data_IF_714215702728
#
_entry.id   IF_714215702728
#
_cell.length_a   1.000
_cell.length_b   1.000
_cell.length_c   1.000
_cell.angle_alpha   90.00
_cell.angle_beta   90.00
_cell.angle_gamma   90.00
#
_symmetry.space_group_name_H-M   'P 1'
#
loop_
_entity.id
_entity.type
_entity.pdbx_description
1 polymer ?
#
# COMPACT_ATOMS: atom_id res chain seq x y z
N UNK A 1 -10.13 -28.32 6.57
CA UNK A 1 -8.85 -28.61 6.89
C UNK A 1 -8.08 -27.65 5.57
N UNK A 2 -8.42 -28.32 4.12
CA UNK A 2 -7.89 -27.45 3.31
C UNK A 2 -7.96 -26.08 3.59
N UNK A 3 -9.89 -25.49 3.87
CA UNK A 3 -9.73 -24.41 3.90
C UNK A 3 -9.19 -23.14 4.99
N UNK A 4 -8.86 -24.15 5.74
CA UNK A 4 -7.78 -23.60 7.50
C UNK A 4 -6.48 -23.49 6.84
N UNK A 5 -6.08 -24.08 5.91
CA UNK A 5 -4.57 -23.94 5.59
C UNK A 5 -4.72 -23.01 4.37
N UNK A 6 -5.03 -22.54 3.36
CA UNK A 6 -5.64 -21.72 2.58
C UNK A 6 -5.85 -20.23 3.11
N UNK A 7 -6.50 -20.32 4.18
CA UNK A 7 -6.05 -19.20 5.43
C UNK A 7 -4.87 -18.59 5.49
N UNK A 8 -4.25 -19.90 6.31
CA UNK A 8 -2.85 -19.39 6.86
C UNK A 8 -1.82 -19.35 5.93
N UNK A 9 -2.14 -19.61 4.46
CA UNK A 9 -0.86 -19.41 3.49
C UNK A 9 -1.17 -18.10 2.59
N UNK A 10 -2.63 -17.71 2.75
CA UNK A 10 -3.09 -16.13 2.40
C UNK A 10 -2.75 -15.06 3.34
N UNK A 11 -2.70 -15.66 4.66
CA UNK A 11 -2.60 -14.64 6.20
C UNK A 11 -0.75 -14.11 5.92
N UNK A 12 0.01 -15.87 6.05
CA UNK A 12 1.38 -15.45 6.02
C UNK A 12 1.96 -14.53 4.35
N UNK A 13 1.36 -15.32 3.40
CA UNK A 13 1.59 -13.91 2.58
C UNK A 13 1.65 -12.74 2.57
N UNK A 14 0.17 -12.10 3.14
CA UNK A 14 -0.20 -10.91 3.27
C UNK A 14 0.45 -9.87 4.38
N UNK A 15 1.64 -11.03 5.07
CA UNK A 15 1.99 -10.04 6.23
C UNK A 15 3.47 -10.45 5.87
N UNK A 16 4.43 -10.85 4.80
CA UNK A 16 5.48 -10.68 4.24
C UNK A 16 4.85 -9.77 3.30
N UNK A 17 4.12 -9.29 2.41
CA UNK A 17 3.79 -8.30 1.46
C UNK A 17 4.37 -6.91 2.58
N UNK A 18 3.52 -7.19 3.91
CA UNK A 18 3.03 -5.80 4.08
C UNK A 18 4.60 -5.21 5.08
N UNK A 19 5.05 -6.61 5.63
CA UNK A 19 6.49 -6.38 6.05
C UNK A 19 7.61 -5.78 5.26
N UNK A 20 7.48 -6.15 3.76
CA UNK A 20 8.50 -6.00 2.94
C UNK A 20 8.02 -4.56 2.62
N UNK A 21 7.44 -3.67 1.85
CA UNK A 21 6.52 -2.63 1.99
C UNK A 21 7.05 -1.80 2.86
N UNK A 22 6.57 -2.09 4.44
CA UNK A 22 6.74 -1.36 5.97
C UNK A 22 8.73 -0.72 5.52
N UNK A 23 9.52 -1.98 5.48
CA UNK A 23 10.83 -2.03 5.33
C UNK A 23 11.48 -1.08 4.42
N UNK A 24 11.16 -1.16 3.02
CA UNK A 24 10.93 0.23 2.33
C UNK A 24 10.92 1.04 2.01
N UNK A 25 9.68 1.28 2.72
CA UNK A 25 8.95 2.69 3.19
C UNK A 25 10.09 3.27 4.24
N UNK A 26 10.52 2.61 5.23
CA UNK A 26 11.26 3.42 5.94
C UNK A 26 12.56 3.34 5.36
N UNK A 27 12.95 2.47 4.65
CA UNK A 27 14.26 2.99 3.70
C UNK A 27 14.34 3.98 2.73
N UNK A 28 13.28 4.12 2.62
CA UNK A 28 12.49 5.63 1.99
C UNK A 28 13.16 6.77 2.34
N UNK A 29 12.90 6.76 3.53
CA UNK A 29 12.71 7.96 4.48
C UNK A 29 14.16 8.02 4.63
N UNK A 30 14.80 6.82 5.23
CA UNK A 30 16.17 7.26 5.53
C UNK A 30 17.04 7.82 4.58
N UNK A 31 17.02 7.48 2.89
CA UNK A 31 17.52 7.72 2.33
C UNK A 31 17.11 9.35 1.60
N UNK A 32 16.15 9.98 1.70
CA UNK A 32 15.62 11.03 1.29
C UNK A 32 14.53 11.37 0.32
N UNK A 33 13.66 11.81 0.28
CA UNK A 33 12.56 11.86 -0.69
C UNK A 33 12.97 12.38 -2.85
N UNK A 34 14.71 12.33 -2.79
CA UNK A 34 14.69 11.95 -3.73
C UNK A 34 15.17 10.75 -4.33
N UNK A 35 15.46 10.29 -3.03
CA UNK A 35 15.49 8.47 -3.79
C UNK A 35 14.38 7.85 -3.67
N UNK A 36 13.60 8.15 -3.37
CA UNK A 36 11.97 7.41 -2.73
C UNK A 36 11.67 6.65 -3.76
N UNK A 37 11.59 7.41 -4.98
CA UNK A 37 10.86 6.58 -6.49
C UNK A 37 12.14 5.68 -6.79
N UNK A 38 13.14 5.68 -6.80
CA UNK A 38 14.26 5.03 -6.85
C UNK A 38 14.43 3.83 -6.48
N UNK A 39 14.15 3.66 -5.01
CA UNK A 39 14.11 2.16 -3.80
C UNK A 39 13.13 1.76 -4.21
N UNK A 40 11.98 2.52 -4.57
CA UNK A 40 10.21 1.72 -4.67
C UNK A 40 10.40 1.13 -6.28
N UNK A 41 10.57 1.75 -7.05
CA UNK A 41 11.40 0.53 -8.29
C UNK A 41 12.32 0.00 -8.13
N UNK A 42 13.15 -0.12 -7.64
CA UNK A 42 13.93 -1.24 -7.58
C UNK A 42 13.18 -2.37 -6.67
N UNK A 43 12.58 -2.41 -6.10
CA UNK A 43 11.60 -3.20 -4.91
C UNK A 43 10.65 -4.03 -6.18
N UNK A 44 10.20 -3.06 -6.61
CA UNK A 44 8.88 -3.58 -7.96
C UNK A 44 9.63 -4.27 -8.98
N UNK A 45 11.19 -4.06 -9.49
CA UNK A 45 11.58 -4.40 -10.49
C UNK A 45 12.36 -5.93 -9.48
N UNK A 46 12.54 -5.92 -8.57
CA UNK A 46 12.71 -7.17 -8.16
C UNK A 46 11.63 -8.08 -7.62
N UNK A 47 10.76 -7.68 -7.47
CA UNK A 47 9.25 -8.65 -7.45
C UNK A 47 8.83 -8.91 -8.95
N UNK A 48 9.31 -8.44 -9.82
CA UNK A 48 8.86 -8.53 -11.55
C UNK A 48 9.85 -9.69 -11.80
N UNK A 49 10.68 -9.66 -11.57
CA UNK A 49 12.02 -10.81 -11.87
C UNK A 49 11.36 -11.86 -10.98
N UNK A 50 11.23 -12.14 -9.64
CA UNK A 50 10.89 -13.41 -9.26
C UNK A 50 9.02 -13.70 -10.18
N UNK A 51 8.47 -12.25 -9.93
CA UNK A 51 7.09 -13.06 -10.93
C UNK A 51 7.17 -13.89 -12.50
N UNK A 52 8.62 -13.48 -12.88
CA UNK A 52 9.00 -14.06 -13.98
C UNK A 52 9.11 -15.51 -13.74
N UNK A 53 10.06 -15.83 -13.11
CA UNK A 53 10.81 -16.93 -12.84
C UNK A 53 9.41 -17.82 -12.35
N UNK A 54 8.63 -17.38 -11.07
CA UNK A 54 7.69 -18.29 -10.80
C UNK A 54 6.56 -18.58 -12.17
N UNK A 55 6.10 -17.78 -12.70
CA UNK A 55 5.33 -17.81 -13.91
C UNK A 55 5.90 -19.02 -14.79
N UNK A 56 6.77 -18.82 -15.13
CA UNK A 56 7.80 -19.58 -15.94
C UNK A 56 7.89 -21.16 -15.63
N UNK A 57 8.25 -21.12 -14.20
CA UNK A 57 8.42 -22.54 -13.16
C UNK A 57 6.84 -23.23 -13.30
N UNK A 58 6.10 -22.14 -12.90
CA UNK A 58 4.43 -22.62 -12.72
C UNK A 58 3.67 -23.31 -14.10
N UNK A 59 3.91 -22.40 -14.92
CA UNK A 59 3.80 -22.81 -16.45
C UNK A 59 4.34 -24.67 -16.66
N UNK A 60 5.90 -24.31 -16.69
CA UNK A 60 6.35 -25.85 -16.76
C UNK A 60 6.08 -27.03 -15.83
N UNK A 61 5.68 -26.47 -14.98
CA UNK A 61 5.48 -27.52 -13.80
C UNK A 61 3.98 -28.05 -14.01
N UNK A 62 3.06 -27.19 -14.35
CA UNK A 62 1.51 -28.03 -14.48
C UNK A 62 1.93 -28.63 -15.81
N UNK A 63 2.60 -28.29 -17.03
CA UNK A 63 2.17 -29.39 -18.27
C UNK A 63 3.24 -30.39 -18.15
N UNK A 64 4.03 -30.79 -17.39
CA UNK A 64 5.29 -31.62 -17.39
C UNK A 64 5.58 -32.61 -16.28
N UNK A 65 4.64 -32.16 -14.84
CA UNK A 65 4.98 -32.32 -13.34
C UNK A 65 3.29 -33.25 -12.77
N UNK A 66 3.51 -34.09 -11.98
CA UNK A 66 2.37 -34.71 -11.38
C UNK A 66 2.25 -33.56 -10.22
N UNK A 67 1.28 -33.62 -9.98
CA UNK A 67 0.68 -32.90 -8.90
C UNK A 67 1.87 -32.66 -7.70
N UNK A 68 2.04 -34.23 -6.94
CA UNK A 68 2.75 -34.12 -5.89
C UNK A 68 4.27 -33.51 -6.29
N UNK A 69 4.76 -33.88 -6.94
CA UNK A 69 5.97 -32.90 -7.50
C UNK A 69 5.68 -31.35 -7.51
N UNK A 70 4.28 -30.90 -7.58
CA UNK A 70 4.32 -29.46 -8.04
C UNK A 70 4.46 -28.83 -6.82
N UNK A 71 3.81 -29.60 -5.63
CA UNK A 71 3.38 -28.89 -4.19
C UNK A 71 5.43 -29.20 -3.77
N UNK A 72 5.99 -30.35 -3.38
CA UNK A 72 7.44 -30.03 -2.90
C UNK A 72 8.06 -29.17 -3.69
N UNK A 73 7.79 -28.47 -5.31
CA UNK A 73 8.69 -27.50 -5.58
C UNK A 73 8.47 -26.80 -5.21
N UNK A 74 7.19 -26.03 -5.00
CA UNK A 74 6.74 -24.78 -4.45
C UNK A 74 6.69 -24.77 -3.23
N UNK A 75 6.87 -25.70 -2.38
CA UNK A 75 7.05 -25.47 -0.84
C UNK A 75 8.04 -24.88 -0.29
N UNK A 76 9.13 -25.74 -1.06
CA UNK A 76 10.42 -25.07 -0.94
C UNK A 76 11.03 -23.41 -1.42
N UNK A 77 10.21 -22.47 -2.19
CA UNK A 77 9.88 -21.45 -1.85
C UNK A 77 9.49 -20.55 -0.93
N UNK A 78 8.33 -20.64 -0.28
CA UNK A 78 8.49 -19.98 0.92
C UNK A 78 9.83 -20.78 2.08
N UNK A 79 10.32 -21.46 2.40
CA UNK A 79 11.22 -22.21 2.98
C UNK A 79 12.10 -21.17 2.91
N UNK A 80 13.30 -21.33 1.79
CA UNK A 80 13.96 -19.82 1.46
C UNK A 80 13.91 -18.74 1.91
N UNK A 81 12.21 -18.42 1.66
CA UNK A 81 11.98 -16.95 1.87
C UNK A 81 12.05 -16.57 3.43
N UNK A 82 11.78 -17.76 4.26
CA UNK A 82 11.87 -18.14 5.48
C UNK A 82 13.11 -18.29 6.34
N UNK A 83 14.35 -18.54 5.91
CA UNK A 83 15.50 -18.59 5.83
C UNK A 83 16.30 -17.25 5.32
N UNK A 84 15.65 -16.60 4.07
CA UNK A 84 15.94 -15.48 4.05
C UNK A 84 15.82 -14.40 4.96
N UNK A 85 14.43 -14.48 5.90
CA UNK A 85 14.09 -13.36 6.82
C UNK A 85 15.07 -13.56 7.97
N UNK A 86 15.31 -14.83 8.37
CA UNK A 86 16.50 -14.86 9.81
C UNK A 86 17.36 -14.55 9.47
N UNK A 87 17.87 -13.76 8.39
CA UNK A 87 19.36 -12.93 7.97
C UNK A 87 18.82 -11.68 7.66
N UNK A 88 17.98 -11.26 7.89
CA UNK A 88 17.82 -9.55 8.27
C UNK A 88 17.66 -9.07 9.50
N UNK A 89 18.61 -8.65 9.43
CA UNK A 89 19.22 -7.56 10.78
C UNK A 89 18.01 -6.44 10.83
N UNK A 90 17.63 -6.50 12.10
CA UNK A 90 16.82 -5.17 12.66
C UNK A 90 17.77 -4.17 13.16
N UNK A 91 18.24 -2.85 12.32
CA UNK A 91 18.46 -1.58 12.93
C UNK A 91 17.31 -0.76 13.39
N UNK A 92 17.53 -0.86 15.30
CA UNK A 92 16.88 -0.38 16.21
C UNK A 92 16.88 1.17 16.27
N UNK A 93 17.00 1.96 15.14
CA UNK A 93 16.54 3.10 15.16
C UNK A 93 15.17 3.81 14.88
N UNK A 94 14.20 3.45 14.57
CA UNK A 94 12.90 3.82 14.87
C UNK A 94 12.51 4.41 16.35
N UNK A 95 12.64 3.08 17.47
CA UNK A 95 12.23 3.28 19.11
C UNK A 95 13.04 4.45 19.43
N UNK A 96 14.36 4.25 19.94
CA UNK A 96 14.96 5.27 20.40
C UNK A 96 14.59 6.63 20.40
N UNK A 97 14.63 7.03 18.87
CA UNK A 97 14.29 8.55 18.65
C UNK A 97 12.54 8.80 18.86
N UNK A 98 11.83 8.33 18.91
CA UNK A 98 10.64 8.46 19.58
C UNK A 98 10.74 8.48 20.86
N UNK A 99 11.23 8.02 21.79
CA UNK A 99 11.86 7.79 23.02
C UNK A 99 12.14 8.74 23.42
N UNK A 100 12.93 9.30 22.87
CA UNK A 100 13.79 10.81 23.56
C UNK A 100 13.06 12.25 22.44
N UNK A 101 12.40 12.05 21.58
CA UNK A 101 11.47 13.22 21.24
C UNK A 101 10.00 13.18 22.16
N UNK A 102 9.88 12.12 22.97
CA UNK A 102 8.82 11.96 24.32
C UNK A 102 9.22 12.68 25.37
N UNK A 103 10.72 12.16 25.54
CA UNK A 103 11.45 12.92 26.78
C UNK A 103 11.35 14.44 26.46
N UNK A 104 11.71 14.96 25.66
CA UNK A 104 11.69 16.32 25.26
C UNK A 104 10.60 17.12 25.31
N UNK A 105 9.07 16.58 24.73
CA UNK A 105 7.89 17.03 25.02
C UNK A 105 7.50 17.85 26.32
N UNK A 106 7.65 16.43 27.24
CA UNK A 106 7.63 16.23 28.59
C UNK A 106 8.20 17.19 29.39
N UNK A 107 9.33 17.78 28.97
CA UNK A 107 10.08 18.61 30.15
C UNK A 107 9.30 19.62 29.66
N UNK A 108 9.02 20.63 28.30
CA UNK A 108 8.40 21.44 27.75
C UNK A 108 6.90 21.67 28.54
N UNK A 109 6.15 20.74 28.51
CA UNK A 109 4.92 20.73 29.11
C UNK A 109 5.25 20.59 30.70
N UNK A 110 5.87 20.65 31.63
CA UNK A 110 5.94 20.83 32.63
C UNK A 110 6.55 21.96 33.20
N UNK A 111 7.42 22.70 31.87
CA UNK A 111 7.63 24.36 32.71
C UNK A 111 6.75 25.68 32.47
N UNK A 112 6.06 24.72 31.87
CA UNK A 112 4.32 26.03 31.58
C UNK A 112 3.38 25.99 32.26
N UNK A 113 3.51 24.93 33.38
CA UNK A 113 1.91 24.53 33.69
C UNK A 113 2.46 25.03 35.70
N UNK A 114 2.88 26.19 36.05
CA UNK A 114 3.57 26.53 37.26
C UNK A 114 3.73 28.04 37.19
N UNK A 115 2.92 28.85 36.36
CA UNK A 115 2.50 30.41 36.98
C UNK A 115 1.43 30.79 35.87
N UNK A 116 0.24 30.75 36.55
CA UNK A 116 -0.98 31.47 36.52
C UNK A 116 -2.27 30.97 37.30
N UNK A 117 -1.70 31.36 38.87
CA UNK A 117 -2.49 31.96 39.77
C UNK A 117 -3.31 33.39 39.73
N UNK A 118 -4.27 33.57 39.45
CA UNK A 118 -4.87 34.54 39.20
C UNK A 118 -5.04 35.13 40.77
N UNK A 119 -4.76 36.46 41.09
CA UNK A 119 -5.05 37.09 42.19
C UNK A 119 -5.31 38.65 42.36
N UNK A 120 -6.68 39.42 42.53
CA UNK A 120 -7.09 40.41 42.51
C UNK A 120 -6.45 41.25 43.42
N UNK A 121 -6.42 42.30 43.90
CA UNK A 121 -6.18 43.89 44.42
C UNK A 121 -4.74 44.41 45.00
N UNK A 122 -4.17 45.39 45.28
CA UNK A 122 -4.06 45.83 46.58
C UNK A 122 -3.06 46.99 46.20
N UNK A 123 -2.54 47.81 45.68
CA UNK A 123 -1.76 49.36 46.02
C UNK A 123 0.11 48.90 46.86
N UNK A 124 0.21 49.73 45.98
CA UNK A 124 1.49 50.62 46.86
C UNK A 124 3.21 50.12 46.54
N UNK A 125 4.13 50.71 45.88
CA UNK A 125 4.86 51.39 46.30
C UNK A 125 6.21 51.42 47.74
N UNK A 126 7.23 51.45 45.96
CA UNK A 126 8.55 51.85 46.53
C UNK A 126 9.98 50.97 47.19
N UNK A 127 10.86 50.99 45.91
CA UNK A 127 12.53 51.06 46.56
C UNK A 127 13.10 49.86 47.23
N UNK A 128 14.19 49.50 46.55
CA UNK A 128 15.88 49.08 46.96
C UNK A 128 16.24 47.85 47.30
N UNK A 129 16.91 47.55 46.52
CA UNK A 129 18.68 46.90 47.46
C UNK A 129 19.11 45.69 47.25
N UNK A 130 20.17 45.10 47.35
CA UNK A 130 21.03 44.11 47.99
C UNK A 130 20.90 42.64 47.80
N UNK A 131 21.79 42.03 47.43
CA UNK A 131 22.62 40.81 47.88
C UNK A 131 22.53 39.88 48.90
N UNK A 132 23.12 38.76 48.22
CA UNK A 132 24.13 37.47 48.68
C UNK A 132 23.12 36.74 49.77
N UNK A 133 23.71 35.03 49.27
CA UNK A 133 24.26 34.25 49.93
C UNK A 133 23.64 33.10 51.39
N UNK A 134 23.64 31.91 50.74
CA UNK A 134 24.34 31.04 51.28
C UNK A 134 23.62 30.11 52.66
N UNK A 135 22.94 29.34 52.72
CA UNK A 135 23.05 28.23 53.94
C UNK A 135 22.66 27.16 53.95
N UNK A 136 23.15 25.67 53.99
CA UNK A 136 22.40 24.76 54.07
C UNK A 136 22.14 24.74 55.25
N UNK A 137 21.27 24.02 56.71
CA UNK A 137 22.08 22.35 56.70
C UNK A 137 20.66 21.42 56.87
N UNK A 138 20.93 20.48 56.75
CA UNK A 138 20.31 19.58 57.30
C UNK A 138 19.46 19.30 58.42
N UNK A 139 18.23 18.54 58.84
CA UNK A 139 18.29 17.48 59.78
C UNK A 139 16.91 17.31 60.04
N UNK A 140 16.31 15.88 59.40
CA UNK A 140 15.33 15.12 59.83
C UNK A 140 15.11 14.14 59.37
N UNK A 141 15.52 12.36 59.68
CA UNK A 141 15.56 11.36 58.92
C UNK A 141 13.95 10.51 59.77
N UNK A 142 13.41 10.34 59.38
CA UNK A 142 12.03 9.23 59.66
C UNK A 142 11.19 9.03 58.05
N UNK A 143 10.78 8.04 57.91
CA UNK A 143 11.18 6.55 57.93
C UNK A 143 10.25 5.97 56.39
N UNK A 144 11.23 5.03 56.40
CA UNK A 144 10.21 4.02 55.26
C UNK A 144 9.76 4.51 53.71
N UNK A 145 10.56 4.05 52.98
CA UNK A 145 10.27 3.22 51.44
C UNK A 145 11.26 2.46 51.21
N UNK A 146 11.64 1.27 51.69
CA UNK A 146 12.23 0.20 50.94
C UNK A 146 10.63 -0.51 49.70
N UNK A 147 11.18 -0.35 48.14
CA UNK A 147 11.17 -1.15 46.87
C UNK A 147 11.57 -0.57 45.69
N UNK A 148 12.34 -1.75 45.40
CA UNK A 148 12.25 -2.30 44.14
C UNK A 148 13.09 -1.34 42.96
N UNK A 149 14.29 -1.97 42.72
CA UNK A 149 14.18 -2.03 41.20
C UNK A 149 13.14 -2.96 40.95
N UNK A 150 12.80 -2.81 39.81
CA UNK A 150 11.91 -3.38 38.95
C UNK A 150 12.40 -2.92 37.47
N UNK A 151 12.38 -4.15 36.38
CA UNK A 151 12.16 -3.87 34.87
C UNK A 151 11.72 -2.68 34.45
N UNK A 152 11.61 -1.74 33.87
CA UNK A 152 11.02 -0.66 33.10
C UNK A 152 9.88 -1.86 32.23
N UNK A 153 8.89 -2.68 32.83
CA UNK A 153 8.00 -3.06 32.23
C UNK A 153 6.99 -1.99 31.70
N UNK A 154 7.49 -1.56 30.29
CA UNK A 154 6.94 -0.77 29.24
C UNK A 154 5.94 -1.60 28.88
N UNK A 155 4.55 -1.21 29.40
CA UNK A 155 3.57 -2.15 28.86
C UNK A 155 3.43 -1.88 27.73
N UNK A 156 3.28 -3.51 26.47
CA UNK A 156 3.41 -3.28 25.10
C UNK A 156 1.92 -2.60 24.94
N UNK A 157 0.74 -2.83 25.94
CA UNK A 157 0.01 -1.83 25.58
C UNK A 157 -0.03 -0.21 25.50
N UNK A 158 0.17 0.47 26.35
CA UNK A 158 0.77 2.17 26.04
C UNK A 158 1.37 2.34 25.05
N UNK A 159 2.05 1.42 25.14
CA UNK A 159 2.90 1.81 23.73
C UNK A 159 2.11 1.35 22.29
N UNK A 160 0.70 0.47 22.10
CA UNK A 160 -0.07 0.59 21.11
C UNK A 160 -0.80 1.95 21.33
N UNK A 161 -1.00 2.03 22.61
CA UNK A 161 -2.38 3.05 22.31
C UNK A 161 -1.79 4.17 21.84
N UNK A 162 -0.61 4.55 21.84
CA UNK A 162 0.11 5.93 21.83
C UNK A 162 0.43 6.02 20.49
N UNK A 163 0.53 4.76 19.36
CA UNK A 163 1.01 4.43 18.28
C UNK A 163 -0.47 4.42 17.31
N UNK A 164 -1.58 3.68 17.76
CA UNK A 164 -3.04 4.18 17.65
C UNK A 164 -3.34 5.28 17.49
N UNK A 165 -2.94 6.18 18.63
CA UNK A 165 -3.43 7.60 18.64
C UNK A 165 -2.54 8.56 17.59
N UNK A 166 -1.29 8.44 17.30
CA UNK A 166 -0.84 8.99 16.22
C UNK A 166 -0.83 8.61 14.91
N UNK A 167 -1.36 7.28 15.11
CA UNK A 167 -1.57 6.80 13.98
C UNK A 167 -2.93 7.49 13.00
N UNK A 168 -4.19 7.85 14.50
CA UNK A 168 -5.43 8.30 14.28
C UNK A 168 -5.00 9.49 13.44
N UNK A 169 -4.03 10.24 14.22
CA UNK A 169 -4.00 11.84 13.93
C UNK A 169 -3.32 12.15 12.88
N UNK A 170 -2.70 11.39 12.50
CA UNK A 170 -1.48 11.09 11.15
C UNK A 170 -2.78 11.51 10.26
N UNK A 171 -3.59 10.10 10.31
CA UNK A 171 -5.23 9.41 8.96
C UNK A 171 -5.54 11.31 8.93
N UNK A 172 -6.22 11.60 9.96
CA UNK A 172 -6.78 12.48 10.18
C UNK A 172 -6.38 13.92 9.48
N UNK A 173 -5.14 13.67 9.12
CA UNK A 173 -4.71 15.36 8.45
C UNK A 173 -5.14 14.74 7.08
N UNK A 174 -5.78 16.54 6.60
CA UNK A 174 -6.57 16.73 5.63
C UNK A 174 -5.46 16.00 3.75
N UNK A 175 -4.37 16.49 4.20
CA UNK A 175 -3.35 16.14 3.09
C UNK A 175 -3.25 15.06 2.85
N UNK A 176 -3.53 14.17 3.72
CA UNK A 176 -3.66 12.23 3.54
C UNK A 176 -4.64 11.77 3.33
N UNK A 177 -5.64 12.29 4.04
CA UNK A 177 -6.86 11.49 4.11
C UNK A 177 -8.24 11.83 2.40
N UNK A 178 -7.51 13.13 1.92
CA UNK A 178 -8.05 13.67 0.84
C UNK A 178 -7.61 13.00 -0.32
N UNK A 179 -6.47 12.17 -0.83
CA UNK A 179 -5.77 11.85 -1.61
C UNK A 179 -6.07 9.88 -1.51
N UNK A 180 -6.37 9.47 -0.73
CA UNK A 180 -6.58 8.51 0.03
C UNK A 180 -7.88 7.74 0.00
N UNK A 181 -8.70 8.97 0.47
CA UNK A 181 -10.47 8.47 0.11
C UNK A 181 -10.91 8.71 -1.63
N UNK A 182 -9.92 9.31 -1.96
CA UNK A 182 -9.84 9.53 -3.94
C UNK A 182 -9.89 8.07 -4.23
N UNK A 183 -8.61 7.90 -3.35
CA UNK A 183 -8.21 6.35 -3.89
C UNK A 183 -8.74 4.96 -3.93
N UNK A 184 -9.24 5.20 -2.03
CA UNK A 184 -10.64 4.34 -1.93
C UNK A 184 -11.95 3.84 -3.17
N UNK A 185 -11.93 5.10 -2.73
CA UNK A 185 -13.18 5.29 -4.36
C UNK A 185 -12.68 5.09 -5.51
N UNK A 186 -11.89 5.14 -6.11
CA UNK A 186 -11.19 5.06 -7.60
C UNK A 186 -11.48 3.52 -7.12
N UNK A 187 -11.01 2.75 -6.43
CA UNK A 187 -10.42 1.11 -6.57
C UNK A 187 -12.14 0.43 -6.46
N UNK A 188 -13.36 1.05 -5.77
CA UNK A 188 -14.60 0.29 -5.70
C UNK A 188 -15.63 1.20 -6.22
N UNK A 189 -15.47 1.75 -6.77
CA UNK A 189 -16.11 2.09 -7.87
C UNK A 189 -16.25 1.62 -9.63
N UNK A 190 -14.77 1.28 -9.55
CA UNK A 190 -14.98 -0.05 -11.15
C UNK A 190 -15.11 -1.77 -10.69
N UNK A 191 -15.76 -1.54 -11.06
CA UNK A 191 -16.60 -3.07 -10.88
C UNK A 191 -15.51 -3.86 -11.30
N UNK A 192 -14.88 -5.11 -10.89
CA UNK A 192 -14.42 -5.87 -11.27
C UNK A 192 -14.21 -7.31 -11.63
N UNK A 193 -14.86 -7.39 -12.80
CA UNK A 193 -15.08 -8.41 -13.87
C UNK A 193 -13.98 -9.75 -14.25
N UNK A 194 -12.84 -9.26 -13.68
CA UNK A 194 -11.48 -10.04 -14.37
C UNK A 194 -11.97 -11.59 -14.17
N UNK A 195 -12.64 -12.34 -13.30
CA UNK A 195 -12.83 -13.50 -13.27
C UNK A 195 -14.04 -14.14 -13.96
N UNK A 196 -14.60 -13.27 -14.30
CA UNK A 196 -15.62 -13.55 -15.96
C UNK A 196 -14.89 -13.79 -17.42
N UNK A 197 -13.94 -12.72 -17.28
CA UNK A 197 -13.06 -12.68 -18.55
C UNK A 197 -12.29 -13.76 -18.38
N UNK A 198 -11.42 -14.00 -17.68
CA UNK A 198 -10.74 -15.08 -17.37
C UNK A 198 -11.43 -16.99 -17.65
N UNK A 199 -13.20 -16.80 -17.09
CA UNK A 199 -13.30 -17.78 -17.44
C UNK A 199 -14.25 -17.71 -19.04
N UNK A 200 -14.51 -16.48 -19.67
CA UNK A 200 -14.06 -15.89 -21.24
C UNK A 200 -12.86 -16.85 -21.79
N UNK A 201 -11.89 -16.16 -21.45
CA UNK A 201 -10.70 -16.65 -22.16
C UNK A 201 -10.36 -18.14 -22.01
N UNK A 202 -11.12 -18.63 -20.64
CA UNK A 202 -10.63 -20.42 -20.84
C UNK A 202 -11.62 -21.18 -21.43
N UNK A 203 -13.14 -21.36 -21.51
CA UNK A 203 -13.93 -21.71 -22.20
C UNK A 203 -14.76 -21.43 -23.43
N UNK A 204 -14.37 -19.57 -23.90
CA UNK A 204 -14.68 -19.77 -25.50
C UNK A 204 -13.56 -19.74 -26.32
N UNK A 205 -12.67 -19.16 -25.50
CA UNK A 205 -11.34 -18.81 -26.52
C UNK A 205 -10.50 -19.88 -26.40
N UNK A 206 -10.85 -21.22 -25.71
CA UNK A 206 -9.68 -22.57 -25.60
C UNK A 206 -8.58 -22.26 -25.40
N UNK A 207 -7.89 -20.98 -24.56
CA UNK A 207 -6.70 -20.60 -24.32
C UNK A 207 -6.14 -21.71 -23.03
N UNK A 208 -5.30 -22.64 -23.22
CA UNK A 208 -4.55 -23.54 -22.52
C UNK A 208 -3.42 -22.97 -21.56
N UNK A 209 -3.85 -23.01 -19.88
CA UNK A 209 -3.02 -22.46 -19.14
C UNK A 209 -1.91 -22.30 -19.16
N UNK A 210 -0.82 -23.30 -19.92
CA UNK A 210 0.38 -22.72 -20.37
C UNK A 210 0.55 -21.31 -21.33
N UNK A 211 -0.33 -21.27 -22.02
CA UNK A 211 -0.76 -19.96 -22.93
C UNK A 211 -0.89 -18.72 -21.54
N UNK A 212 -1.47 -18.67 -20.24
CA UNK A 212 -1.70 -17.78 -19.66
C UNK A 212 -1.07 -17.18 -18.63
N UNK A 213 0.06 -18.85 -18.56
CA UNK A 213 1.34 -18.82 -17.46
C UNK A 213 2.61 -17.49 -18.38
N UNK A 214 2.32 -17.83 -20.14
CA UNK A 214 3.00 -16.87 -20.31
C UNK A 214 2.55 -15.50 -20.55
N UNK A 215 1.43 -15.45 -20.80
CA UNK A 215 0.79 -14.20 -20.87
C UNK A 215 0.93 -13.08 -19.18
N UNK A 216 1.07 -13.89 -18.17
CA UNK A 216 1.85 -13.25 -17.01
C UNK A 216 3.15 -12.88 -17.16
N UNK A 217 4.07 -13.82 -17.51
CA UNK A 217 5.55 -13.35 -18.33
C UNK A 217 5.58 -11.84 -18.67
N UNK A 218 4.59 -11.83 -19.73
CA UNK A 218 4.69 -10.70 -20.59
C UNK A 218 4.17 -9.50 -19.81
N UNK A 219 3.07 -9.24 -19.02
CA UNK A 219 2.89 -8.50 -18.07
C UNK A 219 4.07 -8.29 -16.79
N UNK A 220 5.01 -9.39 -16.23
CA UNK A 220 5.83 -8.62 -15.58
C UNK A 220 6.99 -8.13 -16.12
N UNK A 221 7.17 -8.41 -17.58
CA UNK A 221 8.24 -7.47 -18.30
C UNK A 221 6.99 -5.85 -18.31
N UNK A 222 5.76 -6.05 -18.82
CA UNK A 222 5.32 -4.63 -18.99
C UNK A 222 5.46 -4.12 -17.23
N UNK A 223 5.71 -4.54 -16.18
CA UNK A 223 5.40 -3.81 -15.06
C UNK A 223 7.00 -3.37 -14.80
N UNK A 224 8.13 -4.00 -15.37
CA UNK A 224 9.71 -3.28 -15.24
C UNK A 224 9.23 -2.65 -16.14
N UNK A 225 8.93 -2.23 -17.73
CA UNK A 225 8.86 -1.14 -18.48
C UNK A 225 8.01 0.17 -17.79
N UNK A 226 7.09 -0.25 -17.43
CA UNK A 226 6.10 0.64 -16.49
C UNK A 226 6.72 1.49 -15.55
N UNK A 227 7.41 0.64 -14.28
CA UNK A 227 8.28 1.09 -13.42
C UNK A 227 9.39 2.11 -14.04
N UNK A 228 10.15 1.80 -14.54
CA UNK A 228 10.93 2.82 -15.59
C UNK A 228 10.59 3.94 -16.24
N UNK A 229 9.47 4.00 -16.79
CA UNK A 229 8.81 4.78 -17.52
C UNK A 229 8.51 5.71 -16.67
N UNK A 230 7.89 5.35 -15.46
CA UNK A 230 7.42 6.38 -13.99
C UNK A 230 8.68 6.70 -13.65
N UNK A 231 9.40 6.05 -13.12
CA UNK A 231 11.07 7.19 -12.90
C UNK A 231 11.70 7.76 -14.03
N UNK A 232 11.83 7.29 -15.15
CA UNK A 232 12.30 8.42 -15.96
C UNK A 232 11.46 9.73 -16.21
N UNK A 233 10.17 9.73 -16.49
CA UNK A 233 9.38 10.41 -17.14
C UNK A 233 7.88 11.60 -16.22
N UNK A 234 7.21 10.47 -15.36
CA UNK A 234 6.52 10.86 -14.19
C UNK A 234 6.60 11.29 -13.21
N UNK A 235 8.11 10.52 -12.02
CA UNK A 235 8.28 11.25 -10.88
C UNK A 235 8.38 12.49 -10.92
N UNK A 236 8.49 13.06 -11.57
CA UNK A 236 8.43 15.13 -11.15
C UNK A 236 7.49 15.67 -11.96
N UNK A 237 6.33 14.71 -12.57
CA UNK A 237 4.48 15.55 -12.75
C UNK A 237 3.95 15.25 -11.56
N UNK A 238 3.06 16.32 -11.59
CA UNK A 238 2.08 16.36 -10.32
C UNK A 238 1.26 15.45 -10.42
N UNK A 239 0.30 14.87 -9.18
CA UNK A 239 -0.26 13.54 -9.08
C UNK A 239 -1.37 13.49 -9.71
N UNK A 240 -1.99 14.59 -9.72
CA UNK A 240 -3.00 14.73 -10.51
C UNK A 240 -2.75 14.22 -11.71
N UNK A 241 -2.49 14.71 -12.99
CA UNK A 241 -1.77 14.40 -14.26
C UNK A 241 -1.49 12.83 -14.45
N UNK A 242 -0.59 12.35 -13.38
CA UNK A 242 -0.33 11.11 -13.33
C UNK A 242 -1.75 9.76 -13.29
N UNK A 243 -2.18 10.50 -12.14
CA UNK A 243 -3.29 9.66 -12.38
C UNK A 243 -4.82 9.81 -13.57
N UNK A 244 -4.45 11.39 -14.31
CA UNK A 244 -5.18 11.06 -15.36
C UNK A 244 -5.06 10.08 -16.53
N UNK A 245 -3.68 10.13 -16.84
CA UNK A 245 -2.83 9.61 -17.85
C UNK A 245 -3.26 7.46 -17.45
N UNK A 246 -3.32 7.27 -15.74
CA UNK A 246 -3.69 6.06 -15.76
C UNK A 246 -5.04 5.27 -15.73
N UNK A 247 -6.10 6.78 -15.54
CA UNK A 247 -7.42 6.69 -15.94
C UNK A 247 -7.48 6.28 -17.37
N UNK A 248 -6.75 7.47 -18.25
CA UNK A 248 -7.21 7.25 -19.84
C UNK A 248 -6.45 6.01 -20.13
N UNK A 249 -5.29 5.76 -19.34
CA UNK A 249 -4.79 4.44 -20.03
C UNK A 249 -5.85 2.95 -19.90
N UNK A 250 -6.12 3.09 -19.04
CA UNK A 250 -7.22 1.73 -18.19
C UNK A 250 -8.64 1.48 -19.20
N UNK A 251 -9.02 3.36 -19.55
CA UNK A 251 -9.57 3.07 -20.18
C UNK A 251 -9.94 2.65 -21.71
N UNK A 252 -8.54 3.03 -22.52
CA UNK A 252 -8.17 2.31 -23.09
C UNK A 252 -7.91 0.65 -23.62
N UNK A 253 -7.45 0.49 -22.19
CA UNK A 253 -7.49 -0.80 -22.34
C UNK A 253 -8.94 -1.66 -21.84
N UNK A 254 -9.85 -0.87 -21.23
CA UNK A 254 -10.86 -1.43 -21.27
C UNK A 254 -11.98 -1.29 -22.75
N UNK A 255 -11.60 -0.61 -23.73
CA UNK A 255 -12.46 -0.40 -24.71
C UNK A 255 -11.93 -1.47 -25.70
N UNK A 256 -10.31 -2.06 -25.32
CA UNK A 256 -9.48 -2.96 -26.17
C UNK A 256 -10.29 -4.48 -25.57
N UNK A 257 -10.40 -4.67 -24.52
CA UNK A 257 -11.32 -5.75 -23.64
C UNK A 257 -12.81 -6.10 -24.59
N UNK A 258 -14.18 -4.69 -24.39
CA UNK A 258 -14.79 -4.40 -24.88
C UNK A 258 -14.44 -5.01 -26.76
N UNK A 259 -13.65 -4.37 -27.25
CA UNK A 259 -12.97 -4.73 -28.44
C UNK A 259 -13.36 -6.22 -28.64
N UNK A 260 -12.24 -7.01 -28.08
CA UNK A 260 -12.00 -8.21 -27.60
C UNK A 260 -13.23 -8.77 -27.92
N UNK A 261 -14.44 -9.04 -26.49
CA UNK A 261 -15.37 -9.64 -26.52
C UNK A 261 -16.89 -9.24 -27.83
N UNK A 262 -16.59 -7.97 -28.32
CA UNK A 262 -17.44 -8.08 -29.16
C UNK A 262 -16.82 -8.57 -30.94
N UNK A 263 -15.75 -9.48 -30.97
CA UNK A 263 -15.14 -9.78 -31.71
C UNK A 263 -14.71 -8.75 -32.89
N UNK A 264 -14.49 -7.68 -32.60
CA UNK A 264 -14.23 -7.00 -33.91
C UNK A 264 -13.01 -7.09 -34.23
N UNK A 265 -11.81 -7.91 -33.76
CA UNK A 265 -10.50 -8.22 -34.38
C UNK A 265 -10.57 -8.91 -35.72
N UNK A 266 -11.85 -9.72 -35.77
CA UNK A 266 -12.05 -11.61 -36.53
C UNK A 266 -11.68 -10.57 -38.24
N UNK A 267 -12.30 -9.40 -38.42
CA UNK A 267 -11.94 -9.35 -40.07
C UNK A 267 -10.46 -8.60 -40.14
N UNK A 268 -10.15 -7.77 -38.83
CA UNK A 268 -8.55 -7.67 -39.24
C UNK A 268 -7.48 -8.84 -39.00
N UNK A 269 -8.19 -9.72 -38.77
CA UNK A 269 -6.78 -11.24 -39.16
C UNK A 269 -6.49 -11.11 -38.02
N UNK A 270 -6.30 -10.49 -36.35
CA UNK A 270 -5.66 -10.36 -35.63
C UNK A 270 -5.81 -11.93 -34.62
N UNK A 271 -4.74 -12.64 -34.21
CA UNK A 271 -5.45 -13.66 -32.94
C UNK A 271 -5.23 -13.52 -31.96
N UNK A 272 -6.68 -13.88 -31.66
CA UNK A 272 -7.61 -13.76 -30.07
C UNK A 272 -6.13 -13.71 -28.98
N UNK A 273 -5.29 -14.98 -28.97
CA UNK A 273 -4.20 -14.50 -28.26
C UNK A 273 -3.48 -13.56 -27.92
N UNK A 274 -3.11 -12.76 -29.00
CA UNK A 274 -2.25 -11.60 -28.92
C UNK A 274 -3.34 -10.16 -28.42
N UNK A 275 -4.14 -10.16 -28.92
CA UNK A 275 -5.24 -9.29 -28.55
C UNK A 275 -5.80 -9.28 -26.43
N UNK A 276 -5.45 -10.73 -26.05
CA UNK A 276 -5.75 -10.95 -24.64
C UNK A 276 -4.37 -10.99 -23.93
N UNK A 277 -3.08 -11.07 -24.84
CA UNK A 277 -1.66 -11.12 -24.44
C UNK A 277 -1.67 -9.53 -24.25
N UNK A 278 -1.64 -8.91 -24.87
CA UNK A 278 -1.37 -7.00 -24.61
C UNK A 278 -2.49 -6.51 -23.87
N UNK A 279 -3.54 -6.93 -23.51
CA UNK A 279 -4.76 -6.29 -23.17
C UNK A 279 -4.44 -6.12 -21.17
N UNK A 280 -3.87 -7.75 -21.02
CA UNK A 280 -4.09 -7.91 -19.98
C UNK A 280 -2.16 -7.70 -19.28
N UNK A 281 -0.99 -7.68 -19.79
CA UNK A 281 -0.10 -7.28 -19.59
C UNK A 281 -0.25 -6.04 -19.48
N UNK A 282 -0.53 -4.80 -20.43
CA UNK A 282 -0.69 -2.97 -20.34
C UNK A 282 -1.77 -3.11 -18.78
N UNK A 283 -2.97 -3.97 -18.72
CA UNK A 283 -3.45 -3.48 -17.53
C UNK A 283 -3.07 -3.52 -16.37
N UNK A 284 -2.12 -4.94 -15.96
CA UNK A 284 -1.36 -4.59 -14.42
C UNK A 284 -0.38 -3.79 -14.63
N UNK A 285 0.16 -3.17 -15.91
CA UNK A 285 1.42 -1.90 -15.77
C UNK A 285 0.77 -0.96 -15.31
N UNK A 286 -0.15 -0.29 -15.84
CA UNK A 286 -1.09 0.72 -15.44
C UNK A 286 -1.53 0.70 -13.76
N UNK A 287 -2.42 -0.73 -13.40
CA UNK A 287 -3.15 -0.45 -12.05
C UNK A 287 -1.75 -0.66 -11.51
N UNK A 288 -0.41 -0.86 -12.07
CA UNK A 288 0.72 -0.94 -10.74
C UNK A 288 0.86 0.38 -10.41
N UNK A 289 0.80 1.35 -11.88
CA UNK A 289 1.59 2.62 -12.19
C UNK A 289 0.60 3.92 -11.21
N UNK A 290 -0.93 3.30 -10.80
CA UNK A 290 -1.78 3.53 -10.35
C UNK A 290 -1.53 3.89 -8.44
N UNK A 291 -0.85 2.68 -8.36
CA UNK A 291 -0.16 2.67 -6.87
C UNK A 291 1.04 3.65 -6.61
N UNK A 292 1.74 3.14 -7.52
CA UNK A 292 3.33 4.01 -7.45
C UNK A 292 3.32 5.19 -6.49
N UNK A 293 2.46 6.15 -7.03
CA UNK A 293 2.84 7.63 -6.05
C UNK A 293 1.97 7.92 -4.87
N UNK A 294 1.18 6.94 -4.47
CA UNK A 294 0.25 7.12 -3.29
C UNK A 294 1.09 6.24 -1.81
N UNK A 295 2.12 5.03 -2.33
CA UNK A 295 3.04 4.48 -1.84
C UNK A 295 4.32 5.69 -1.53
N UNK A 296 4.90 6.32 -2.61
CA UNK A 296 5.81 7.31 -1.98
C UNK A 296 5.15 8.67 -1.14
N UNK A 297 3.87 8.68 -1.55
CA UNK A 297 3.28 10.12 -0.73
C UNK A 297 3.36 9.80 0.73
N UNK A 298 2.45 7.84 1.09
CA UNK A 298 2.51 7.46 1.93
C UNK A 298 3.96 7.67 3.19
N UNK A 299 4.98 6.66 2.08
CA UNK A 299 6.40 7.30 2.85
C UNK A 299 6.52 8.53 3.42
N UNK A 300 6.75 9.54 2.42
CA UNK A 300 6.88 10.73 2.73
C UNK A 300 6.38 11.68 4.35
N UNK A 301 4.51 11.21 3.85
CA UNK A 301 3.85 11.89 4.97
C UNK A 301 3.91 11.04 6.29
N UNK A 302 4.46 9.63 6.57
CA UNK A 302 4.32 8.49 7.57
C UNK A 302 5.13 9.57 8.68
N UNK A 303 4.83 10.03 9.93
CA UNK A 303 5.21 10.52 11.04
C UNK A 303 6.63 9.56 11.15
N UNK A 304 7.53 9.74 11.83
CA UNK A 304 8.87 8.94 12.49
C UNK A 304 8.87 7.76 13.69
N UNK A 305 8.10 6.39 13.20
CA UNK A 305 8.22 5.55 14.36
C UNK A 305 6.65 4.88 14.32
N UNK A 306 5.89 5.42 13.20
CA UNK A 306 4.32 4.32 12.82
C UNK A 306 4.68 4.34 11.55
N UNK A 307 5.56 4.63 10.58
CA UNK A 307 5.93 4.50 9.19
C UNK A 307 5.14 2.97 8.47
N UNK A 308 5.85 1.89 9.27
CA UNK A 308 5.18 0.40 8.91
C UNK A 308 3.21 0.06 9.64
N UNK A 309 3.27 1.11 10.44
CA UNK A 309 1.30 1.15 10.55
C UNK A 309 0.83 1.86 9.74
N UNK A 310 1.16 2.88 9.25
CA UNK A 310 0.48 4.15 8.28
C UNK A 310 0.26 3.34 6.78
N UNK A 311 1.34 2.60 6.56
CA UNK A 311 1.54 2.18 5.72
C UNK A 311 0.27 0.88 5.11
N UNK A 312 0.18 -0.27 6.12
CA UNK A 312 -0.09 -1.04 6.53
C UNK A 312 -1.69 -1.15 6.32
N UNK A 313 -2.03 0.17 7.25
CA UNK A 313 -3.59 0.82 6.70
C UNK A 313 -3.51 1.87 5.42
N UNK A 314 -3.02 1.46 5.01
CA UNK A 314 -3.18 2.21 3.42
C UNK A 314 -3.38 1.21 2.37
N UNK A 315 -2.02 -0.16 2.52
CA UNK A 315 -2.57 -0.90 2.03
C UNK A 315 -3.94 -2.32 2.24
N UNK A 316 -4.14 -2.06 4.03
CA UNK A 316 -5.50 -2.38 4.50
C UNK A 316 -7.07 -1.89 3.45
N UNK A 317 -6.82 -0.35 3.29
CA UNK A 317 -7.81 0.25 2.92
C UNK A 317 -7.80 -0.38 0.93
N UNK A 318 -6.91 -0.15 0.78
CA UNK A 318 -6.88 -0.43 -0.72
C UNK A 318 -7.07 -1.90 -1.39
N UNK A 319 -6.84 -2.89 -0.18
CA UNK A 319 -7.22 -4.79 -0.14
C UNK A 319 -8.57 -4.84 -0.30
N UNK A 320 -9.39 -3.69 0.79
CA UNK A 320 -10.81 -3.43 1.40
C UNK A 320 -11.45 -2.70 0.10
N UNK A 321 -10.71 -2.11 -0.72
CA UNK A 321 -11.24 -0.91 -1.97
C UNK A 321 -11.01 -2.32 -3.51
N UNK A 322 -10.42 -3.24 -3.25
CA UNK A 322 -10.13 -3.83 -4.51
C UNK A 322 -11.51 -5.25 -4.09
N UNK A 323 -11.51 -5.56 -3.09
CA UNK A 323 -12.34 -6.67 -2.35
C UNK A 323 -14.21 -6.09 -2.73
N UNK A 324 -14.63 -4.85 -2.15
CA UNK A 324 -15.58 -4.19 -2.82
C UNK A 324 -15.55 -3.85 -4.63
N UNK A 325 -14.73 -3.88 -4.65
CA UNK A 325 -15.17 -3.95 -6.13
C UNK A 325 -15.36 -5.09 -6.96
N UNK A 326 -14.57 -6.10 -6.32
CA UNK A 326 -14.42 -7.45 -6.71
C UNK A 326 -16.50 -8.05 -6.08
N UNK A 327 -16.73 -7.34 -4.77
CA UNK A 327 -18.56 -8.24 -4.93
C UNK A 327 -19.23 -7.36 -5.72
N UNK A 328 -19.16 -6.00 -5.82
CA UNK A 328 -19.70 -5.10 -6.87
C UNK A 328 -19.81 -6.08 -8.23
N UNK A 329 -18.31 -6.04 -9.23
CA UNK A 329 -18.32 -7.18 -9.96
C UNK A 329 -19.02 -8.10 -10.44
N UNK A 330 -19.14 -9.22 -9.26
CA UNK A 330 -20.13 -10.19 -9.28
C UNK A 330 -21.12 -10.41 -9.02
N UNK A 331 -21.65 -8.93 -8.05
CA UNK A 331 -22.87 -8.21 -8.30
C UNK A 331 -23.53 -8.10 -9.90
N UNK A 332 -22.88 -7.30 -10.47
CA UNK A 332 -22.78 -6.84 -11.87
C UNK A 332 -23.15 -7.89 -12.53
N UNK A 333 -22.23 -9.22 -12.55
CA UNK A 333 -22.43 -10.16 -13.64
C UNK A 333 -23.70 -11.28 -13.23
N UNK A 334 -23.66 -11.10 -11.60
CA UNK A 334 -25.31 -11.69 -11.77
C UNK A 334 -26.62 -10.91 -12.03
N UNK A 335 -26.35 -9.98 -12.26
CA UNK A 335 -27.33 -8.43 -12.51
C UNK A 335 -27.42 -8.84 -13.71
N UNK A 336 -26.68 -9.18 -14.64
CA UNK A 336 -26.67 -9.31 -16.15
C UNK A 336 -26.70 -10.16 -16.39
N UNK A 337 -27.18 -11.30 -15.81
CA UNK A 337 -27.09 -12.98 -15.96
C UNK A 337 -26.16 -13.18 -16.84
N UNK A 338 -24.95 -12.72 -16.15
CA UNK A 338 -24.29 -13.46 -17.40
C UNK A 338 -23.75 -14.96 -16.72
N UNK A 339 -24.01 -15.89 -17.21
CA UNK A 339 -23.42 -17.46 -17.18
C UNK A 339 -22.00 -17.80 -17.92
N UNK A 340 -21.81 -18.97 -17.29
CA UNK A 340 -20.68 -19.58 -18.14
C UNK A 340 -20.80 -20.12 -19.15
N UNK A 341 -22.27 -20.30 -19.88
CA UNK A 341 -22.44 -20.66 -21.10
C UNK A 341 -23.02 -19.52 -22.13
N UNK A 342 -23.74 -18.24 -21.39
CA UNK A 342 -23.73 -17.10 -22.57
C UNK A 342 -23.35 -15.83 -21.98
N UNK A 343 -22.81 -15.53 -22.90
CA UNK A 343 -21.62 -14.28 -22.88
C UNK A 343 -22.15 -12.87 -23.45
N UNK A 344 -23.67 -12.79 -23.70
CA UNK A 344 -23.88 -11.72 -24.68
C UNK A 344 -23.47 -10.84 -23.84
N UNK A 345 -24.46 -10.44 -22.94
CA UNK A 345 -24.13 -9.23 -21.95
C UNK A 345 -22.75 -8.80 -21.69
N UNK A 346 -21.15 -9.42 -21.40
CA UNK A 346 -20.26 -9.63 -21.11
C UNK A 346 -19.85 -8.07 -21.46
N UNK A 347 -20.37 -7.05 -22.78
CA UNK A 347 -19.60 -6.32 -23.37
C UNK A 347 -20.22 -5.25 -22.65
N UNK A 348 -21.68 -5.33 -22.15
CA UNK A 348 -22.28 -4.77 -21.87
C UNK A 348 -21.89 -4.36 -20.53
N UNK A 349 -21.53 -5.34 -19.83
CA UNK A 349 -20.80 -5.28 -18.28
C UNK A 349 -19.57 -4.49 -18.44
N UNK A 350 -18.67 -4.88 -19.17
CA UNK A 350 -17.41 -3.97 -19.53
C UNK A 350 -17.46 -2.49 -20.10
N UNK A 351 -19.04 -2.11 -20.95
CA UNK A 351 -19.44 -0.62 -20.70
C UNK A 351 -20.29 0.23 -19.43
N UNK A 352 -20.18 -0.66 -18.69
CA UNK A 352 -20.33 -0.54 -17.06
C UNK A 352 -19.09 0.28 -16.34
N UNK A 353 -18.34 -1.07 -16.71
CA UNK A 353 -16.59 -0.78 -16.07
C UNK A 353 -15.69 0.37 -16.86
N UNK A 354 -16.36 0.50 -17.82
CA UNK A 354 -15.53 1.50 -18.63
C UNK A 354 -15.99 3.26 -17.99
N UNK A 355 -17.88 3.10 -18.17
CA UNK A 355 -17.50 4.12 -17.22
C UNK A 355 -17.26 4.17 -15.72
N UNK A 356 -17.36 3.19 -15.13
CA UNK A 356 -16.74 3.28 -13.15
C UNK A 356 -14.99 3.85 -14.19
N UNK A 357 -14.40 3.47 -14.47
CA UNK A 357 -13.38 3.36 -15.22
C UNK A 357 -13.35 5.02 -15.11
N UNK A 358 -13.95 5.92 -16.12
CA UNK A 358 -13.79 7.33 -15.85
C UNK A 358 -14.33 8.16 -15.27
N UNK A 359 -15.34 7.77 -14.02
CA UNK A 359 -15.92 8.66 -13.26
C UNK A 359 -14.97 9.23 -11.78
N UNK A 360 -14.01 8.58 -11.33
CA UNK A 360 -12.85 8.79 -10.88
C UNK A 360 -12.31 10.50 -10.76
N UNK A 361 -12.03 10.37 -12.72
CA UNK A 361 -11.41 11.40 -13.02
C UNK A 361 -12.24 12.55 -12.84
N UNK A 362 -13.77 13.00 -12.81
CA UNK A 362 -14.19 13.30 -12.54
C UNK A 362 -14.14 14.39 -10.99
N UNK A 363 -13.89 13.05 -10.02
CA UNK A 363 -13.46 13.73 -8.58
C UNK A 363 -12.18 13.65 -8.48
N UNK A 364 -11.41 14.22 -9.41
CA UNK A 364 -9.95 14.77 -9.06
C UNK A 364 -9.74 15.89 -8.61
N UNK A 365 -10.39 16.96 -8.39
CA UNK A 365 -11.14 17.80 -7.44
C UNK A 365 -10.43 17.42 -6.26
N UNK A 366 -10.98 16.62 -5.69
CA UNK A 366 -10.27 15.94 -3.94
C UNK A 366 -8.66 15.94 -3.91
N UNK A 367 -8.19 15.82 -4.87
CA UNK A 367 -7.00 15.88 -4.38
C UNK A 367 -5.94 16.87 -4.57
N UNK A 368 -5.21 17.90 -3.52
CA UNK A 368 -5.37 19.39 -3.92
C UNK A 368 -3.88 19.44 -4.82
N UNK A 369 -3.59 20.45 -5.65
CA UNK A 369 -3.09 21.12 -6.64
C UNK A 369 -1.59 20.97 -6.14
N UNK A 370 -1.24 21.16 -5.25
CA UNK A 370 0.07 20.87 -4.35
C UNK A 370 1.00 20.41 -4.43
N UNK A 371 0.23 18.88 -4.29
CA UNK A 371 0.98 17.52 -4.02
C UNK A 371 1.77 16.86 -5.38
N UNK A 372 2.68 17.05 -5.45
CA UNK A 372 3.88 16.51 -6.34
C UNK A 372 4.59 15.02 -5.45
N UNK A 373 4.56 14.21 -6.72
CA UNK A 373 5.33 13.11 -6.33
C UNK A 373 6.49 12.88 -5.47
N UNK A 374 7.34 14.44 -5.35
CA UNK A 374 8.05 14.26 -4.31
C UNK A 374 8.04 15.94 -3.80
N UNK A 375 8.10 16.18 -2.86
CA UNK A 375 7.80 17.72 -2.58
C UNK A 375 9.37 17.61 -2.60
N UNK A 376 9.63 19.01 -2.87
CA UNK A 376 10.85 19.61 -3.68
C UNK A 376 11.72 20.58 -2.14
#
# INVERSE_FOLDING_TARGET
>A
MLTALLVVQNLGSAMADVVIDAMVAESVRSAGPQFAGDLQSLSWSSMAVGGIFGSLLGGYALSNLPIHAIYVVFSALPFFQLVSCMFVEDSPKGLQSAIDEHKYVDNQGAEKCSSEALGYEGTRRRKKIRKSNKSRPLSKRAEANEKHNGPINSSPCLSLRSAFFSLCTAFRQPTILRPMVWFFFSNVIIPNISTVMFYYQTEELHLEASFLGTARVIGWFSLILGTYTYNRYFKHKQLRNILVFAHVGLAIISLLDIALVSRLHVPYGIGDKYMVLWGSALADAINQFKMMPFLILSGQLCPPGIEGTLFALFMSINNLGSTLGSFLGAVLASALNISTAQFDNLALGLGVQLIGTLLPIGFLFLIPKEVTGLTS
#
